data_IF_612518106782
#
_entry.id   IF_612518106782
#
_cell.length_a   1.000
_cell.length_b   1.000
_cell.length_c   1.000
_cell.angle_alpha   90.00
_cell.angle_beta   90.00
_cell.angle_gamma   90.00
#
_symmetry.space_group_name_H-M   'P 1'
#
loop_
_entity.id
_entity.type
_entity.pdbx_description
1 polymer ?
#
# COMPACT_ATOMS: atom_id res chain seq x y z
N UNK A 1 12.97 3.53 12.52
CA UNK A 1 13.79 2.62 13.46
C UNK A 1 13.42 1.24 12.48
N UNK A 2 14.16 0.32 13.29
CA UNK A 2 13.82 -0.91 12.39
C UNK A 2 12.59 -2.05 12.99
N UNK A 3 11.87 -2.33 11.61
CA UNK A 3 10.36 -3.01 12.15
C UNK A 3 11.12 -4.57 12.66
N UNK A 4 10.50 -4.75 14.11
CA UNK A 4 11.08 -5.96 14.63
C UNK A 4 9.99 -7.09 14.45
N UNK A 5 10.28 -8.13 14.52
CA UNK A 5 9.93 -9.75 14.89
C UNK A 5 8.72 -9.78 15.51
N UNK A 6 7.85 -10.77 14.83
CA UNK A 6 6.15 -10.36 15.60
C UNK A 6 6.23 -11.54 16.41
N UNK A 7 5.89 -12.27 17.77
CA UNK A 7 5.59 -13.54 18.15
C UNK A 7 6.13 -14.92 17.62
N UNK A 8 7.61 -14.86 17.88
CA UNK A 8 8.32 -16.33 16.97
C UNK A 8 8.79 -16.80 17.91
N UNK A 9 8.80 -18.12 18.20
CA UNK A 9 9.73 -19.09 18.53
C UNK A 9 11.01 -20.31 17.57
N UNK A 10 11.79 -20.38 18.12
CA UNK A 10 12.80 -20.93 17.20
C UNK A 10 12.17 -22.21 16.39
N UNK A 11 11.48 -22.86 17.20
CA UNK A 11 10.96 -24.05 16.33
C UNK A 11 9.90 -23.91 15.55
N UNK A 12 9.25 -22.84 15.55
CA UNK A 12 8.29 -22.22 14.57
C UNK A 12 8.54 -21.42 13.19
N UNK A 13 9.92 -21.23 13.57
CA UNK A 13 10.27 -20.65 12.43
C UNK A 13 11.05 -21.47 11.62
N UNK A 14 11.25 -22.77 11.58
CA UNK A 14 11.62 -23.84 11.04
C UNK A 14 10.69 -24.66 10.32
N UNK A 15 9.55 -24.60 11.50
CA UNK A 15 8.45 -25.57 10.53
C UNK A 15 7.70 -24.24 10.02
N UNK A 16 7.87 -22.99 9.97
CA UNK A 16 6.95 -21.94 8.95
C UNK A 16 8.12 -22.40 7.87
N UNK A 17 9.09 -22.08 7.56
CA UNK A 17 10.10 -22.04 6.66
C UNK A 17 10.18 -23.79 5.90
N UNK A 18 10.14 -24.40 6.63
CA UNK A 18 9.66 -26.26 6.04
C UNK A 18 8.36 -26.17 5.31
N UNK A 19 7.23 -25.62 5.93
CA UNK A 19 5.73 -25.36 5.43
C UNK A 19 5.52 -24.65 4.29
N UNK A 20 6.15 -23.85 4.10
CA UNK A 20 6.90 -22.74 3.20
C UNK A 20 7.38 -23.15 1.99
N UNK A 21 8.66 -23.87 1.89
CA UNK A 21 9.23 -24.44 0.47
C UNK A 21 8.54 -25.60 0.43
N UNK A 22 8.11 -26.69 1.42
CA UNK A 22 7.30 -27.69 0.73
C UNK A 22 6.37 -27.36 -0.04
N UNK A 23 5.25 -26.39 -0.08
CA UNK A 23 4.00 -26.03 -0.66
C UNK A 23 4.63 -24.78 -1.57
N UNK A 24 5.80 -24.59 -1.37
CA UNK A 24 6.16 -23.71 -2.81
C UNK A 24 6.80 -25.27 -4.19
N UNK A 25 6.96 -26.38 -3.36
CA UNK A 25 7.33 -26.96 -4.59
C UNK A 25 6.00 -27.41 -5.77
N UNK A 26 6.28 -27.52 -7.29
CA UNK A 26 5.48 -27.28 -8.29
C UNK A 26 4.97 -28.69 -8.10
N UNK A 27 5.12 -29.82 -7.30
CA UNK A 27 4.13 -31.07 -7.23
C UNK A 27 2.87 -30.81 -5.83
N UNK A 28 3.40 -30.18 -5.13
CA UNK A 28 2.29 -29.44 -4.02
C UNK A 28 1.62 -28.13 -4.41
N UNK A 29 2.40 -27.34 -5.38
CA UNK A 29 1.57 -25.66 -6.03
C UNK A 29 0.27 -26.45 -6.54
N UNK A 30 0.15 -27.70 -7.27
CA UNK A 30 -0.76 -28.16 -7.82
C UNK A 30 -1.81 -28.34 -6.99
N UNK A 31 -2.09 -29.06 -5.76
CA UNK A 31 -2.77 -29.35 -4.96
C UNK A 31 -3.28 -28.53 -3.85
N UNK A 32 -2.03 -27.68 -3.59
CA UNK A 32 -2.87 -26.57 -3.13
C UNK A 32 -3.17 -24.82 -3.81
N UNK A 33 -4.22 -24.35 -3.54
CA UNK A 33 -4.65 -22.87 -4.10
C UNK A 33 -3.08 -21.92 -3.74
N UNK A 34 -3.04 -21.10 -4.14
CA UNK A 34 -2.27 -19.82 -4.34
C UNK A 34 -2.91 -18.59 -5.05
N UNK A 35 -2.51 -17.43 -4.30
CA UNK A 35 -2.58 -16.18 -4.78
C UNK A 35 -2.01 -15.40 -4.95
N UNK A 36 -0.95 -15.29 -5.99
CA UNK A 36 0.37 -14.87 -6.25
C UNK A 36 1.39 -15.34 -5.61
N UNK A 37 2.03 -14.11 -4.58
CA UNK A 37 3.29 -14.78 -3.85
C UNK A 37 2.49 -15.09 -2.71
N UNK A 38 1.71 -15.48 -2.09
CA UNK A 38 1.04 -16.18 -0.78
C UNK A 38 0.79 -17.48 -1.03
N UNK A 39 1.16 -18.28 -0.05
CA UNK A 39 1.14 -19.69 0.17
C UNK A 39 0.07 -19.78 1.35
N UNK A 40 -1.04 -20.57 0.82
CA UNK A 40 -2.27 -20.68 1.51
C UNK A 40 -2.11 -22.25 2.32
N UNK A 41 -1.74 -22.59 3.92
CA UNK A 41 -1.47 -23.38 4.48
C UNK A 41 -2.81 -24.50 4.57
N UNK A 42 -3.77 -23.68 5.32
CA UNK A 42 -5.10 -23.88 5.17
C UNK A 42 -6.38 -23.10 4.70
N UNK A 43 -7.66 -23.42 5.13
CA UNK A 43 -8.67 -21.92 4.98
C UNK A 43 -8.52 -20.69 5.42
N UNK A 44 -8.00 -20.62 7.05
CA UNK A 44 -7.81 -19.84 8.00
C UNK A 44 -6.33 -19.31 7.55
N UNK A 45 -5.15 -19.79 7.33
CA UNK A 45 -3.60 -19.21 7.30
C UNK A 45 -3.29 -19.33 5.97
N UNK A 46 -2.32 -18.29 5.88
CA UNK A 46 -1.36 -17.73 4.47
C UNK A 46 -0.39 -17.74 4.96
N UNK A 47 0.71 -17.77 4.09
CA UNK A 47 2.16 -16.97 4.42
C UNK A 47 2.59 -16.12 3.03
N UNK A 48 2.56 -14.86 3.24
CA UNK A 48 3.46 -14.47 2.55
C UNK A 48 4.77 -14.67 2.64
N UNK A 49 6.08 -14.14 1.69
CA UNK A 49 7.45 -14.25 1.23
C UNK A 49 7.52 -13.87 -0.27
N UNK A 50 8.02 -12.84 -0.35
CA UNK A 50 8.02 -12.29 -1.86
C UNK A 50 9.74 -12.12 -1.25
N UNK A 51 10.53 -11.56 -2.63
CA UNK A 51 11.74 -10.64 -2.02
C UNK A 51 11.80 -9.13 -1.78
N UNK A 52 10.42 -8.35 -1.55
CA UNK A 52 10.17 -7.41 -1.52
C UNK A 52 8.83 -7.01 0.30
N UNK A 53 8.89 -8.57 0.52
CA UNK A 53 7.92 -8.79 1.92
C UNK A 53 8.72 -7.79 2.99
N UNK A 54 8.51 -7.07 4.11
CA UNK A 54 8.89 -6.66 4.63
C UNK A 54 8.56 -6.25 6.48
N UNK A 55 8.94 -6.43 6.92
CA UNK A 55 8.38 -6.57 8.05
C UNK A 55 7.07 -5.47 9.11
N UNK A 56 7.56 -4.17 8.13
CA UNK A 56 6.81 -3.12 8.24
C UNK A 56 5.37 -3.34 7.63
N UNK A 57 5.41 -4.52 7.00
CA UNK A 57 3.98 -4.60 6.24
C UNK A 57 3.03 -5.09 7.63
N UNK A 58 3.94 -6.17 8.60
CA UNK A 58 3.33 -6.79 9.72
C UNK A 58 2.66 -5.99 10.51
N UNK A 59 3.87 -4.94 10.80
CA UNK A 59 3.58 -3.89 11.66
C UNK A 59 2.20 -3.25 11.03
N UNK A 60 2.09 -2.67 9.94
CA UNK A 60 1.06 -1.61 9.24
C UNK A 60 -0.23 -2.24 9.61
N UNK A 61 -0.71 -3.94 9.38
CA UNK A 61 -1.64 -4.91 9.43
C UNK A 61 -2.13 -4.57 10.77
N UNK A 62 -0.84 -4.85 11.77
CA UNK A 62 -1.15 -4.50 13.77
C UNK A 62 -1.76 -3.01 13.77
N UNK A 63 -0.99 -1.93 13.41
CA UNK A 63 -1.01 -1.27 13.73
C UNK A 63 -2.45 -0.07 13.32
N UNK A 64 -2.77 -1.26 11.66
CA UNK A 64 -4.69 -0.40 11.98
C UNK A 64 -5.53 -1.33 12.35
N UNK A 65 -5.56 -2.72 12.33
CA UNK A 65 -6.06 -3.10 13.30
C UNK A 65 -6.75 -2.71 15.04
N UNK A 66 -5.38 -2.10 15.59
CA UNK A 66 -5.23 -1.52 16.68
C UNK A 66 -5.73 -0.41 17.09
N UNK A 67 -6.17 0.74 15.56
CA UNK A 67 -6.12 2.00 15.90
C UNK A 67 -7.69 2.52 14.78
N UNK A 68 -8.36 1.06 14.37
CA UNK A 68 -9.65 1.31 13.13
C UNK A 68 -10.30 -0.31 13.38
N UNK A 69 -11.92 0.06 12.97
CA UNK A 69 -12.18 -1.16 12.52
C UNK A 69 -12.11 -1.42 10.87
N UNK A 70 -11.11 -1.19 10.47
CA UNK A 70 -11.01 -1.71 9.13
C UNK A 70 -10.36 -3.37 9.11
N UNK A 71 -11.17 -4.02 8.52
CA UNK A 71 -10.84 -5.55 8.45
C UNK A 71 -9.47 -5.78 7.83
N UNK A 72 -8.40 -6.25 8.74
CA UNK A 72 -7.31 -6.43 7.78
C UNK A 72 -7.02 -8.15 8.17
N UNK A 73 -5.65 -8.67 7.47
CA UNK A 73 -5.53 -9.74 8.36
C UNK A 73 -4.78 -10.09 9.69
N UNK A 74 -5.33 -10.78 10.51
CA UNK A 74 -4.46 -11.33 11.49
C UNK A 74 -3.24 -11.35 11.38
N UNK A 75 -1.74 -10.73 11.96
CA UNK A 75 -1.49 -11.68 12.13
C UNK A 75 -0.78 -12.39 13.24
N UNK A 76 -0.32 -13.42 12.50
CA UNK A 76 -0.11 -14.41 13.86
C UNK A 76 1.46 -14.27 14.21
N UNK A 77 2.76 -14.50 12.96
CA UNK A 77 4.23 -14.43 13.16
C UNK A 77 4.73 -13.60 12.25
N UNK A 78 5.39 -12.68 12.26
CA UNK A 78 6.57 -12.19 10.96
C UNK A 78 8.02 -12.56 11.68
N UNK A 79 8.56 -12.74 10.60
CA UNK A 79 10.04 -12.65 10.82
C UNK A 79 11.10 -12.66 9.79
N UNK A 80 12.32 -12.36 9.80
CA UNK A 80 13.27 -12.87 8.84
C UNK A 80 13.95 -13.57 9.20
N UNK A 81 14.43 -13.98 7.87
CA UNK A 81 15.52 -15.62 7.68
C UNK A 81 16.27 -15.31 7.08
N UNK A 82 17.96 -15.38 6.92
CA UNK A 82 18.61 -15.01 5.72
C UNK A 82 18.17 -14.09 4.42
N UNK A 83 18.10 -13.33 5.32
CA UNK A 83 17.64 -11.85 4.09
C UNK A 83 16.23 -12.05 3.83
N UNK A 84 15.37 -12.57 3.90
CA UNK A 84 13.93 -12.91 3.47
C UNK A 84 12.86 -13.09 4.63
N UNK A 85 11.58 -12.38 4.80
CA UNK A 85 10.36 -11.83 5.54
C UNK A 85 9.36 -13.02 5.17
N UNK A 86 9.09 -13.75 5.86
CA UNK A 86 7.70 -14.41 6.19
C UNK A 86 6.48 -13.41 6.97
N UNK A 87 5.86 -13.55 6.49
CA UNK A 87 4.76 -13.39 7.51
C UNK A 87 3.35 -13.87 7.33
N UNK A 88 3.30 -14.67 8.48
CA UNK A 88 1.94 -15.50 8.68
C UNK A 88 0.70 -14.70 9.10
N UNK A 89 -0.47 -14.86 8.60
CA UNK A 89 -1.44 -13.96 8.66
C UNK A 89 -2.65 -15.10 8.43
N UNK A 90 -4.03 -14.65 8.66
CA UNK A 90 -5.33 -14.60 8.57
C UNK A 90 -5.41 -14.97 6.89
N UNK A 91 -5.98 -16.20 6.54
CA UNK A 91 -6.55 -16.12 5.50
C UNK A 91 -7.93 -15.86 5.31
N UNK A 92 -8.25 -14.34 5.03
CA UNK A 92 -9.59 -13.86 4.79
C UNK A 92 -10.36 -14.68 3.69
N UNK A 93 -11.49 -14.96 4.34
CA UNK A 93 -12.66 -15.91 3.34
C UNK A 93 -13.59 -14.64 2.85
N UNK A 94 -12.91 -13.83 1.39
CA UNK A 94 -14.00 -13.00 0.52
C UNK A 94 -12.76 -13.10 -0.99
N UNK A 95 -14.13 -12.58 -1.71
CA UNK A 95 -13.54 -12.31 -3.09
C UNK A 95 -12.95 -10.80 -3.83
N UNK A 96 -11.68 -10.65 -3.83
CA UNK A 96 -11.54 -9.34 -4.91
C UNK A 96 -12.50 -8.48 -5.40
N UNK A 97 -12.92 -7.31 -4.93
CA UNK A 97 -13.68 -6.50 -5.65
C UNK A 97 -13.73 -6.92 -7.44
N UNK A 98 -12.26 -6.63 -7.92
CA UNK A 98 -12.59 -6.75 -9.00
C UNK A 98 -13.20 -8.01 -9.81
N UNK A 99 -13.53 -9.02 -8.90
CA UNK A 99 -14.10 -10.47 -9.67
C UNK A 99 -15.75 -9.93 -9.19
N UNK A 100 -16.39 -9.41 -10.27
CA UNK A 100 -17.81 -9.43 -10.44
C UNK A 100 -17.87 -7.94 -10.53
N UNK A 101 -17.46 -6.94 -10.50
CA UNK A 101 -17.80 -5.47 -10.20
C UNK A 101 -18.57 -5.14 -10.98
N UNK A 102 -18.48 -5.44 -12.41
CA UNK A 102 -19.48 -4.86 -13.67
C UNK A 102 -20.31 -5.54 -14.16
N UNK A 103 -20.98 -6.65 -12.91
CA UNK A 103 -21.92 -7.39 -12.88
C UNK A 103 -22.60 -6.82 -11.68
N UNK A 104 -22.43 -6.21 -10.49
CA UNK A 104 -23.07 -5.36 -9.46
C UNK A 104 -23.91 -4.78 -9.87
N UNK A 105 -25.04 -4.29 -9.45
CA UNK A 105 -26.20 -3.48 -9.38
C UNK A 105 -25.35 -2.00 -8.92
N UNK A 106 -25.86 -0.75 -9.36
CA UNK A 106 -25.32 0.34 -8.98
C UNK A 106 -25.22 0.16 -7.22
N UNK A 107 -26.76 0.07 -6.97
CA UNK A 107 -26.91 0.33 -5.32
C UNK A 107 -25.77 -0.74 -4.63
N UNK A 108 -25.57 -2.06 -4.96
CA UNK A 108 -24.42 -2.79 -4.32
C UNK A 108 -23.03 -2.25 -4.35
N UNK A 109 -22.70 -1.17 -5.45
CA UNK A 109 -22.04 -0.61 -5.56
C UNK A 109 -21.28 0.40 -4.77
N UNK A 110 -22.60 1.61 -4.44
CA UNK A 110 -22.61 2.77 -3.81
C UNK A 110 -22.62 1.88 -2.26
N UNK A 111 -23.14 1.03 -1.99
CA UNK A 111 -22.80 0.49 -0.41
C UNK A 111 -21.46 0.19 -0.14
N UNK A 112 -20.67 -0.83 -0.84
CA UNK A 112 -19.32 -1.04 -0.81
C UNK A 112 -18.90 0.50 -1.43
N UNK A 113 -18.68 1.27 -1.70
CA UNK A 113 -17.77 2.18 -1.59
C UNK A 113 -18.11 3.15 -0.69
N UNK A 114 -19.29 3.27 -0.47
CA UNK A 114 -20.01 4.24 1.10
C UNK A 114 -19.27 3.73 2.43
N UNK A 115 -19.26 2.38 2.15
CA UNK A 115 -18.65 1.54 3.12
C UNK A 115 -16.95 1.92 3.64
N UNK A 116 -16.43 1.76 2.24
CA UNK A 116 -14.82 1.94 1.58
C UNK A 116 -14.51 3.29 2.30
N UNK A 117 -15.49 4.50 1.59
CA UNK A 117 -14.66 5.52 2.56
C UNK A 117 -15.10 5.76 3.50
N UNK A 118 -16.24 5.61 4.15
CA UNK A 118 -15.85 5.06 6.16
C UNK A 118 -14.32 4.56 6.25
N UNK A 119 -13.91 3.30 5.64
CA UNK A 119 -13.12 2.84 6.39
C UNK A 119 -11.72 3.85 6.16
N UNK A 120 -11.63 4.29 4.69
CA UNK A 120 -10.23 5.60 4.49
C UNK A 120 -10.62 6.67 5.52
N UNK A 121 -11.88 7.36 5.99
CA UNK A 121 -12.20 8.72 6.59
C UNK A 121 -11.63 8.13 8.36
N UNK A 122 -11.50 7.01 8.78
CA UNK A 122 -10.92 5.97 9.74
C UNK A 122 -9.29 6.02 9.81
N UNK A 123 -8.58 5.54 8.74
CA UNK A 123 -7.24 5.59 8.12
C UNK A 123 -6.68 6.83 8.59
N UNK A 124 -7.25 7.86 7.72
CA UNK A 124 -6.78 9.48 7.93
C UNK A 124 -7.01 9.90 9.18
N UNK A 125 -7.79 9.78 10.10
CA UNK A 125 -8.08 9.99 11.41
C UNK A 125 -7.03 9.54 12.28
N UNK A 126 -6.58 8.66 12.11
CA UNK A 126 -5.29 7.98 13.01
C UNK A 126 -4.15 9.34 13.47
N UNK A 127 -3.87 9.92 14.03
CA UNK A 127 -3.26 10.96 14.59
C UNK A 127 -1.44 10.54 14.01
N UNK A 128 -1.16 11.59 13.76
CA UNK A 128 0.47 10.84 13.33
C UNK A 128 1.12 11.21 14.68
N UNK A 129 2.45 10.58 14.46
CA UNK A 129 3.52 10.83 15.47
C UNK A 129 3.50 12.34 15.48
N UNK A 130 4.64 12.88 16.65
CA UNK A 130 5.07 13.91 16.86
C UNK A 130 6.65 13.95 15.94
N UNK A 131 6.12 15.00 15.23
CA UNK A 131 7.56 15.08 14.31
C UNK A 131 7.68 14.14 13.08
N UNK A 132 6.58 13.26 13.04
CA UNK A 132 6.26 12.54 11.70
C UNK A 132 6.40 13.28 10.54
N UNK A 133 7.62 12.91 9.76
CA UNK A 133 7.62 13.11 8.14
C UNK A 133 6.84 11.86 7.82
N UNK A 134 7.50 12.00 6.14
CA UNK A 134 7.51 10.69 5.12
C UNK A 134 7.66 9.72 5.22
N UNK A 135 6.90 8.68 6.27
CA UNK A 135 7.82 7.24 6.40
C UNK A 135 7.17 5.91 6.87
N UNK A 136 7.38 4.69 6.85
CA UNK A 136 6.60 3.66 7.30
C UNK A 136 6.23 3.55 8.55
N UNK A 137 5.35 2.80 9.06
CA UNK A 137 4.40 2.70 10.23
C UNK A 137 5.48 2.73 11.31
N UNK A 138 6.84 2.10 11.20
CA UNK A 138 7.80 2.03 12.51
C UNK A 138 8.93 2.92 12.09
N UNK A 139 8.47 4.47 11.69
CA UNK A 139 9.34 5.80 11.34
C UNK A 139 10.25 4.60 10.42
N UNK A 140 10.58 3.74 9.52
CA UNK A 140 11.70 4.01 8.89
C UNK A 140 11.41 4.16 7.24
N UNK A 141 12.41 3.45 6.08
CA UNK A 141 12.46 4.02 4.76
C UNK A 141 10.38 3.60 4.40
N UNK A 142 9.59 4.39 3.78
CA UNK A 142 8.63 3.39 2.48
C UNK A 142 8.88 2.73 1.85
N UNK A 143 8.32 1.68 1.53
CA UNK A 143 8.50 0.90 0.39
C UNK A 143 7.43 1.24 -0.83
N UNK A 144 7.74 1.50 -2.06
CA UNK A 144 6.74 2.20 -3.15
C UNK A 144 7.00 1.86 -4.52
N UNK A 145 7.03 0.73 -5.22
CA UNK A 145 7.38 0.45 -6.50
C UNK A 145 6.57 1.45 -7.41
N UNK A 146 6.34 2.24 -7.57
CA UNK A 146 5.81 3.19 -8.20
C UNK A 146 6.95 4.76 -8.19
N UNK A 147 7.92 4.15 -7.13
CA UNK A 147 8.63 5.62 -6.82
C UNK A 147 9.93 5.21 -7.95
N UNK A 148 10.74 6.16 -8.59
CA UNK A 148 11.78 6.09 -9.18
C UNK A 148 13.42 5.07 -8.23
N UNK A 149 13.92 4.97 -9.15
CA UNK A 149 15.08 4.09 -8.92
C UNK A 149 15.08 3.02 -7.91
N UNK A 150 15.44 3.08 -6.23
CA UNK A 150 15.43 2.26 -5.44
C UNK A 150 13.61 2.30 -5.13
N UNK A 151 13.15 0.77 -4.24
CA UNK A 151 12.11 0.82 -4.26
C UNK A 151 11.78 1.45 -2.54
N UNK A 152 12.88 1.80 -2.04
CA UNK A 152 13.10 1.85 -0.51
C UNK A 152 13.41 3.68 -0.42
N UNK A 153 12.31 3.97 0.14
CA UNK A 153 12.38 5.49 -0.32
C UNK A 153 12.93 6.09 1.35
N UNK A 154 13.52 7.46 1.99
CA UNK A 154 13.60 8.01 3.20
C UNK A 154 13.88 7.21 4.95
N UNK A 155 13.66 7.29 5.65
CA UNK A 155 12.62 8.32 5.90
C UNK A 155 12.80 9.69 5.87
N UNK A 156 11.99 10.33 5.32
CA UNK A 156 11.84 11.69 5.18
C UNK A 156 11.43 12.85 6.63
N UNK A 157 12.10 13.56 7.27
CA UNK A 157 12.04 14.17 7.95
C UNK A 157 10.48 15.29 7.72
N UNK A 158 10.32 15.64 6.36
CA UNK A 158 9.58 16.69 6.02
C UNK A 158 8.58 16.34 5.14
N UNK A 159 7.28 16.83 4.48
CA UNK A 159 6.88 16.22 3.45
C UNK A 159 7.56 17.11 2.35
N UNK A 160 8.19 17.92 2.50
CA UNK A 160 9.35 19.14 1.53
C UNK A 160 10.60 18.21 1.12
N UNK A 161 11.33 17.63 1.95
CA UNK A 161 12.09 16.83 1.90
C UNK A 161 11.88 15.32 1.04
N UNK A 162 10.59 15.10 1.27
CA UNK A 162 10.01 13.79 0.48
C UNK A 162 9.84 14.43 -1.05
N UNK A 163 9.07 15.63 -1.14
CA UNK A 163 9.01 16.25 -2.84
C UNK A 163 10.31 16.45 -3.11
N UNK A 164 11.31 17.08 -2.43
CA UNK A 164 12.66 17.72 -3.22
C UNK A 164 13.04 16.62 -4.14
N UNK A 165 13.37 15.49 -3.23
CA UNK A 165 13.76 13.75 -3.76
C UNK A 165 12.71 13.43 -4.39
N UNK A 166 11.39 13.44 -4.74
CA UNK A 166 10.64 12.95 -5.53
C UNK A 166 10.64 13.26 -6.91
N UNK A 167 11.08 14.87 -6.74
CA UNK A 167 12.06 15.66 -7.73
C UNK A 167 13.16 15.36 -8.46
N UNK A 168 14.15 14.49 -7.90
CA UNK A 168 15.31 14.17 -8.39
C UNK A 168 15.90 16.27 -7.78
N UNK A 169 15.91 16.05 -6.78
CA UNK A 169 16.51 17.46 -6.06
C UNK A 169 16.51 18.97 -7.17
N UNK A 170 15.23 18.81 -8.09
CA UNK A 170 15.04 19.83 -9.02
C UNK A 170 13.96 20.85 -7.86
N UNK A 171 15.31 22.20 -8.30
CA UNK A 171 14.21 23.13 -7.32
C UNK A 171 13.86 24.56 -8.26
N UNK A 172 14.35 24.58 -9.47
CA UNK A 172 13.54 25.12 -10.77
C UNK A 172 13.30 24.47 -11.89
N UNK A 173 12.21 25.31 -12.72
CA UNK A 173 11.84 24.25 -13.70
C UNK A 173 13.21 24.16 -15.13
N UNK A 174 14.39 23.54 -14.52
CA UNK A 174 15.05 23.51 -15.44
C UNK A 174 15.89 22.46 -15.19
N UNK A 175 15.92 21.83 -16.45
CA UNK A 175 17.09 20.21 -16.40
C UNK A 175 18.42 20.35 -16.93
N UNK A 176 19.51 20.22 -16.90
CA UNK A 176 20.71 20.24 -17.35
C UNK A 176 20.38 21.46 -18.00
N UNK A 177 20.55 23.02 -17.78
CA UNK A 177 20.55 24.07 -18.70
C UNK A 177 19.65 24.16 -19.34
N UNK A 178 18.70 23.25 -19.22
CA UNK A 178 17.53 23.30 -20.34
C UNK A 178 16.30 23.76 -19.55
N UNK A 179 15.44 24.64 -19.98
CA UNK A 179 13.85 25.48 -18.90
C UNK A 179 13.12 24.44 -19.71
N UNK A 180 12.34 23.87 -18.37
CA UNK A 180 10.99 22.54 -18.24
C UNK A 180 10.00 23.79 -17.93
N UNK A 181 8.98 24.60 -18.91
CA UNK A 181 8.20 25.45 -17.77
C UNK A 181 7.12 24.34 -17.11
N UNK A 182 6.33 23.45 -17.47
CA UNK A 182 5.75 22.43 -17.58
C UNK A 182 6.04 21.72 -15.93
N UNK A 183 7.37 22.04 -15.93
CA UNK A 183 7.41 21.44 -14.29
C UNK A 183 7.61 22.76 -13.25
N UNK A 184 7.37 23.93 -13.39
CA UNK A 184 6.84 24.84 -12.68
C UNK A 184 5.88 24.77 -11.84
N UNK A 185 4.62 24.05 -12.13
CA UNK A 185 3.18 24.02 -11.55
C UNK A 185 3.53 22.82 -10.10
N UNK A 186 4.10 21.44 -10.98
CA UNK A 186 4.58 20.78 -10.18
C UNK A 186 5.98 21.27 -9.03
N UNK A 187 6.34 21.71 -8.78
CA UNK A 187 7.78 22.21 -7.93
C UNK A 187 6.85 23.11 -7.15
N UNK A 188 5.77 24.27 -7.52
CA UNK A 188 5.29 25.20 -6.57
C UNK A 188 4.26 23.81 -6.22
N UNK A 189 3.27 23.07 -6.29
CA UNK A 189 2.22 22.39 -5.70
C UNK A 189 3.53 21.42 -4.76
N UNK A 190 4.59 21.03 -4.72
CA UNK A 190 5.37 20.54 -3.88
C UNK A 190 6.32 21.46 -2.89
N UNK A 191 6.39 22.44 -3.09
CA UNK A 191 6.62 23.69 -2.14
C UNK A 191 5.92 24.22 -1.44
N UNK A 192 4.64 24.18 -1.79
CA UNK A 192 3.25 24.12 -0.89
C UNK A 192 3.19 23.96 0.24
N UNK A 193 3.02 25.03 1.29
CA UNK A 193 2.46 24.28 2.61
C UNK A 193 1.51 23.56 2.77
N UNK A 194 2.33 22.23 3.21
CA UNK A 194 1.55 20.89 3.51
C UNK A 194 1.08 20.76 4.85
N UNK A 195 -0.19 20.17 5.14
CA UNK A 195 -1.05 19.92 6.61
C UNK A 195 0.32 18.56 7.05
N UNK A 196 0.46 17.75 8.47
CA UNK A 196 1.20 16.65 8.67
C UNK A 196 0.88 15.78 7.93
N UNK A 197 1.63 15.00 7.46
CA UNK A 197 1.64 13.15 7.03
C UNK A 197 0.00 12.69 7.69
N UNK A 198 -0.43 11.61 6.69
CA UNK A 198 -1.50 10.80 7.17
C UNK A 198 -1.25 9.62 6.62
N UNK A 199 -1.60 8.46 7.65
CA UNK A 199 -1.39 7.11 7.43
C UNK A 199 -2.13 7.11 5.87
N UNK A 200 -1.45 6.41 5.20
CA UNK A 200 -1.97 5.76 3.87
C UNK A 200 -1.60 4.13 3.11
N UNK A 201 -2.70 3.87 3.03
CA UNK A 201 -2.59 2.55 2.41
C UNK A 201 -1.61 2.22 1.04
N UNK A 202 -1.35 3.08 0.30
CA UNK A 202 -0.44 3.67 -0.89
C UNK A 202 -1.24 2.30 -2.10
N UNK A 203 -1.91 1.38 -2.01
CA UNK A 203 -2.14 0.42 -2.89
C UNK A 203 -3.39 0.22 -2.68
N UNK A 204 -4.18 0.75 -2.70
CA UNK A 204 -5.81 1.00 -2.77
C UNK A 204 -6.27 0.09 -3.58
N UNK A 205 -6.16 -0.64 -4.41
CA UNK A 205 -6.23 -1.22 -5.86
C UNK A 205 -8.08 -2.25 -5.34
N UNK A 206 -8.56 -2.27 -6.23
CA UNK A 206 -10.02 -3.42 -6.19
C UNK A 206 -9.37 -4.78 -6.38
N UNK A 207 -8.39 -5.13 -6.66
CA UNK A 207 -7.31 -6.51 -6.39
C UNK A 207 -7.75 -6.63 -4.47
N UNK A 208 -6.82 -5.34 -3.88
CA UNK A 208 -6.41 -5.67 -2.38
C UNK A 208 -7.82 -5.52 -1.53
N UNK A 209 -9.03 -5.46 -1.86
CA UNK A 209 -10.01 -4.98 -1.36
C UNK A 209 -11.07 -6.50 -1.41
N UNK A 210 -11.45 -7.13 -0.67
CA UNK A 210 -12.18 -8.60 -0.34
C UNK A 210 -13.80 -7.99 0.01
N UNK A 211 -14.50 -8.55 -0.55
CA UNK A 211 -15.80 -8.63 -0.25
C UNK A 211 -16.63 -9.87 -0.33
N UNK A 212 -17.32 -10.40 0.85
CA UNK A 212 -18.52 -11.25 0.81
C UNK A 212 -20.00 -10.53 0.82
N UNK A 213 -20.83 -10.92 -0.15
CA UNK A 213 -21.62 -9.81 -1.07
C UNK A 213 -21.41 -8.61 -1.07
N UNK A 214 -21.84 -7.43 -0.29
CA UNK A 214 -21.73 -6.11 -0.02
C UNK A 214 -20.77 -5.83 0.70
N UNK A 215 -20.64 -6.77 1.96
CA UNK A 215 -19.77 -6.40 2.66
C UNK A 215 -18.25 -6.36 2.55
N UNK A 216 -17.51 -5.39 2.71
CA UNK A 216 -16.40 -5.42 2.89
C UNK A 216 -15.44 -5.96 3.94
N UNK A 217 -14.63 -7.38 4.18
CA UNK A 217 -14.26 -8.64 4.72
C UNK A 217 -12.87 -8.30 5.12
N UNK A 218 -12.32 -8.19 4.24
CA UNK A 218 -10.71 -7.14 4.15
C UNK A 218 -10.00 -6.29 3.16
N UNK A 219 -8.95 -5.84 3.79
CA UNK A 219 -8.20 -5.05 3.03
C UNK A 219 -6.74 -5.51 2.76
N UNK A 220 -6.44 -6.07 2.20
CA UNK A 220 -4.71 -6.27 1.89
C UNK A 220 -3.95 -6.38 1.73
N UNK A 221 -2.51 -6.61 1.22
CA UNK A 221 -1.24 -5.64 1.12
C UNK A 221 -1.15 -4.42 1.35
N UNK A 222 -1.00 -4.48 2.70
CA UNK A 222 -0.15 -3.30 3.29
C UNK A 222 1.49 -2.97 3.30
N UNK A 223 1.56 -3.66 2.26
CA UNK A 223 3.31 -3.39 1.93
C UNK A 223 3.82 -1.83 1.70
N UNK A 224 3.18 -1.15 1.08
CA UNK A 224 3.14 0.20 0.54
C UNK A 224 2.60 1.06 1.69
N UNK A 225 2.21 0.97 2.69
CA UNK A 225 1.49 1.60 3.96
C UNK A 225 2.43 2.46 4.56
N UNK A 226 1.93 3.74 5.32
CA UNK A 226 2.57 4.75 5.38
C UNK A 226 2.33 5.91 5.82
N UNK A 227 2.99 6.67 6.40
CA UNK A 227 2.81 8.06 6.36
C UNK A 227 2.99 9.21 5.33
N UNK A 228 2.23 9.61 4.53
CA UNK A 228 2.34 10.00 3.41
C UNK A 228 1.50 11.48 3.33
N UNK A 229 2.01 12.49 2.40
CA UNK A 229 1.12 13.34 1.80
C UNK A 229 -0.21 13.41 1.36
N UNK A 230 -0.94 14.22 2.45
CA UNK A 230 -2.21 14.18 2.34
C UNK A 230 -2.94 13.74 1.04
N UNK A 231 -2.74 14.26 -0.04
CA UNK A 231 -2.88 13.75 -1.22
C UNK A 231 -2.97 12.14 -1.84
N UNK A 232 -1.75 11.62 -1.75
CA UNK A 232 -1.19 10.56 -1.78
C UNK A 232 -1.58 9.41 -2.23
N UNK A 233 -2.96 9.21 -1.45
CA UNK A 233 -4.02 7.86 -1.47
C UNK A 233 -4.56 7.94 -2.85
N UNK A 234 -5.21 9.22 -3.11
CA UNK A 234 -5.92 9.59 -3.98
C UNK A 234 -4.92 9.04 -5.38
N UNK A 235 -4.26 9.97 -5.87
CA UNK A 235 -3.18 9.78 -7.00
C UNK A 235 -2.38 8.16 -6.95
N UNK A 236 -2.17 7.41 -5.74
CA UNK A 236 -1.81 6.22 -5.94
C UNK A 236 -3.12 5.20 -6.36
N UNK A 237 -4.29 5.20 -5.77
CA UNK A 237 -5.65 4.11 -6.29
C UNK A 237 -5.62 4.99 -7.17
N UNK A 238 -5.77 6.32 -8.00
CA UNK A 238 -5.93 6.31 -9.17
C UNK A 238 -5.02 5.69 -10.36
N UNK A 239 -3.89 5.54 -10.30
CA UNK A 239 -2.99 5.02 -10.89
C UNK A 239 -2.66 3.65 -10.78
N UNK A 240 -3.12 2.87 -10.08
CA UNK A 240 -2.84 1.52 -8.99
C UNK A 240 -2.85 0.64 -10.07
N UNK A 241 -3.52 0.45 -11.05
CA UNK A 241 -3.51 -0.35 -11.36
C UNK A 241 -3.61 -0.12 -13.13
N UNK A 242 -2.80 -0.57 -14.48
CA UNK A 242 -3.39 0.42 -15.30
C UNK A 242 -4.43 -0.67 -16.40
N UNK A 243 -4.04 -1.85 -15.85
CA UNK A 243 -4.82 -3.04 -16.18
C UNK A 243 -6.23 -3.06 -15.80
N UNK A 244 -6.53 -2.08 -14.86
CA UNK A 244 -7.86 -1.65 -14.12
C UNK A 244 -8.79 -0.77 -13.94
N UNK A 245 -8.64 -0.05 -15.61
CA UNK A 245 -8.83 1.24 -15.63
C UNK A 245 -10.50 1.66 -14.86
N UNK A 246 -11.28 0.83 -14.91
CA UNK A 246 -12.96 0.90 -14.34
C UNK A 246 -12.36 1.71 -12.96
N UNK A 247 -11.48 1.32 -12.12
CA UNK A 247 -11.39 1.45 -11.10
C UNK A 247 -11.57 2.88 -10.44
N UNK A 248 -10.43 3.66 -11.62
CA UNK A 248 -10.40 5.12 -11.77
C UNK A 248 -11.51 5.89 -11.66
N UNK A 249 -12.53 5.33 -12.05
CA UNK A 249 -14.08 5.63 -12.30
C UNK A 249 -14.95 5.52 -10.60
N UNK A 250 -13.99 4.89 -9.98
CA UNK A 250 -14.83 4.81 -8.71
C UNK A 250 -13.99 5.62 -7.60
N UNK A 251 -12.50 6.33 -8.27
CA UNK A 251 -11.74 6.81 -6.76
C UNK A 251 -12.23 7.99 -6.40
N UNK A 252 -13.21 8.52 -6.76
CA UNK A 252 -14.03 10.07 -6.39
C UNK A 252 -14.75 9.73 -5.59
N UNK A 253 -15.79 8.49 -5.70
CA UNK A 253 -16.44 7.98 -4.70
C UNK A 253 -16.41 7.25 -3.08
N UNK A 254 -15.27 7.44 -3.00
CA UNK A 254 -14.34 6.75 -1.82
C UNK A 254 -12.83 7.44 -1.34
N UNK A 255 -12.61 8.20 -2.29
CA UNK A 255 -11.94 9.26 -1.94
C UNK A 255 -12.44 10.65 -1.93
N UNK A 256 -11.60 11.92 -1.25
CA UNK A 256 -12.35 13.27 -1.33
C UNK A 256 -11.11 13.18 -2.82
N UNK A 257 -11.90 13.99 -3.97
CA UNK A 257 -11.45 14.41 -5.35
C UNK A 257 -10.38 15.14 -5.06
N UNK A 258 -8.67 15.10 -5.80
CA UNK A 258 -8.23 16.18 -5.70
C UNK A 258 -7.71 16.41 -6.79
N UNK A 259 -8.13 17.02 -8.40
CA UNK A 259 -7.59 16.83 -9.28
C UNK A 259 -6.39 17.47 -10.01
N UNK A 260 -6.06 18.76 -9.55
CA UNK A 260 -4.24 19.38 -8.85
C UNK A 260 -3.53 18.11 -9.16
N UNK A 261 -3.91 17.52 -7.91
CA UNK A 261 -2.81 16.57 -7.39
C UNK A 261 -2.35 15.55 -8.62
N UNK A 262 -3.44 14.88 -9.41
CA UNK A 262 -3.52 14.08 -10.45
C UNK A 262 -2.81 14.77 -11.86
N UNK A 263 -3.02 16.37 -12.26
CA UNK A 263 -2.42 16.54 -13.07
C UNK A 263 -0.46 16.89 -12.78
N UNK A 264 -0.43 16.72 -11.08
CA UNK A 264 0.99 17.20 -10.65
C UNK A 264 1.38 15.32 -11.10
N UNK A 265 0.96 14.87 -10.83
CA UNK A 265 1.47 13.29 -10.90
C UNK A 265 1.43 12.64 -12.13
N UNK A 266 0.79 13.31 -13.09
CA UNK A 266 0.54 13.21 -14.47
C UNK A 266 2.02 13.95 -15.26
N UNK A 267 2.25 14.92 -14.24
CA UNK A 267 3.40 15.66 -15.05
C UNK A 267 4.46 14.94 -14.42
N UNK A 268 4.86 14.24 -13.16
CA UNK A 268 5.78 13.53 -12.63
C UNK A 268 5.98 12.30 -13.01
N UNK A 269 4.87 11.55 -13.52
CA UNK A 269 5.34 10.55 -14.46
C UNK A 269 5.98 10.58 -15.85
N UNK A 270 5.40 11.87 -16.31
CA UNK A 270 6.40 12.13 -17.53
C UNK A 270 7.61 12.25 -17.55
N UNK A 271 8.25 12.98 -16.51
CA UNK A 271 9.51 12.96 -16.22
C UNK A 271 10.34 12.02 -15.51
N UNK A 272 9.60 11.21 -15.13
CA UNK A 272 10.39 9.96 -14.43
C UNK A 272 10.12 8.35 -15.29
N UNK A 273 10.03 8.59 -16.05
CA UNK A 273 9.76 7.40 -17.03
C UNK A 273 8.67 6.13 -16.66
N UNK A 274 7.24 6.65 -15.95
CA UNK A 274 6.65 5.83 -15.30
C UNK A 274 5.50 5.63 -16.15
N UNK A 275 5.05 5.47 -17.55
CA UNK A 275 3.79 4.63 -18.06
C UNK A 275 3.82 3.29 -18.40
#
# INVERSE_FOLDING_TARGET
MASQSINTDFFMRWAIIFLFKLFSVRWFSRLFKRAGPVVFLSSRICVKSTPFTSLAEASAMRFVAENTTIPVPKVYCAFEHKRRVYVVMERIDGLPLAHGWRQRTAESQARILNSLRSMIQQLRQIPAPIECGVSNVDGGPIYDPRLPGPKHWGPFRTIDDFHKRLRADLEEPEYAGIRIPELSPLISFHKQPWLCPVFSHGDLSSLNILARGDDIVGIVDWETAGWMPPYWEYTSAWNVNPQNQFWQNEVDRFLEPFPEALEMEAIRRKYNGDY
#
